data_IF_008352545555
#
_entry.id   IF_008352545555
#
_cell.length_a   1.000
_cell.length_b   1.000
_cell.length_c   1.000
_cell.angle_alpha   90.00
_cell.angle_beta   90.00
_cell.angle_gamma   90.00
#
_symmetry.space_group_name_H-M   'P 1'
#
loop_
_entity.id
_entity.type
_entity.pdbx_description
1 polymer ?
#
# COMPACT_ATOMS: atom_id res chain seq x y z
N UNK A 1 14.48 -19.94 -12.14
CA UNK A 1 13.51 -19.22 -12.51
C UNK A 1 14.03 -18.65 -13.49
N UNK A 2 12.46 -17.73 -14.90
CA UNK A 2 12.70 -17.36 -15.74
C UNK A 2 12.25 -16.19 -14.88
N UNK A 3 13.12 -15.38 -14.82
CA UNK A 3 11.84 -13.50 -14.25
C UNK A 3 10.93 -13.23 -14.74
N UNK A 4 10.58 -13.25 -16.84
CA UNK A 4 9.60 -12.70 -17.28
C UNK A 4 8.61 -13.27 -16.65
N UNK A 5 8.27 -14.80 -16.34
CA UNK A 5 7.07 -15.71 -16.06
C UNK A 5 6.97 -15.34 -14.31
N UNK A 6 7.95 -14.97 -13.27
CA UNK A 6 7.31 -14.46 -12.20
C UNK A 6 6.76 -13.35 -12.74
N UNK A 7 7.43 -12.23 -13.09
CA UNK A 7 6.27 -10.48 -13.54
C UNK A 7 5.09 -11.09 -13.79
N UNK A 8 5.12 -11.93 -14.75
CA UNK A 8 3.67 -12.18 -15.41
C UNK A 8 2.74 -12.37 -14.63
N UNK A 9 2.95 -13.51 -13.28
CA UNK A 9 2.33 -14.51 -12.44
C UNK A 9 1.74 -12.93 -11.28
N UNK A 10 2.68 -12.13 -10.66
CA UNK A 10 2.98 -11.27 -9.85
C UNK A 10 1.81 -10.06 -10.22
N UNK A 11 1.91 -9.47 -11.76
CA UNK A 11 0.88 -8.64 -13.02
C UNK A 11 -0.19 -9.14 -12.30
N UNK A 12 -0.47 -10.68 -13.03
CA UNK A 12 -1.96 -11.34 -12.63
C UNK A 12 -2.87 -11.54 -11.43
N UNK A 13 -2.01 -11.47 -10.64
CA UNK A 13 -2.17 -11.77 -9.08
C UNK A 13 -2.71 -10.84 -8.09
N UNK A 14 -2.34 -9.41 -8.77
CA UNK A 14 -2.27 -8.17 -8.19
C UNK A 14 -3.52 -7.55 -8.87
N UNK A 15 -3.46 -7.75 -9.96
CA UNK A 15 -5.04 -8.09 -10.54
C UNK A 15 -5.93 -8.16 -10.05
N UNK A 16 -5.77 -9.58 -10.05
CA UNK A 16 -7.16 -10.59 -9.44
C UNK A 16 -7.21 -10.17 -8.05
N UNK A 17 -6.29 -10.43 -6.66
CA UNK A 17 -6.75 -9.81 -5.58
C UNK A 17 -6.07 -8.58 -4.85
N UNK A 18 -5.54 -8.18 -5.84
CA UNK A 18 -5.29 -6.77 -4.91
C UNK A 18 -6.52 -5.91 -5.56
N UNK A 19 -6.47 -5.41 -6.97
CA UNK A 19 -7.27 -4.50 -7.36
C UNK A 19 -8.81 -4.41 -7.07
N UNK A 20 -9.59 -5.55 -6.37
CA UNK A 20 -11.18 -5.72 -5.57
C UNK A 20 -10.83 -4.95 -4.81
N UNK A 21 -9.81 -5.23 -3.64
CA UNK A 21 -9.88 -4.47 -2.14
C UNK A 21 -9.36 -3.20 -2.81
N UNK A 22 -8.77 -2.88 -3.66
CA UNK A 22 -8.39 -1.32 -3.47
C UNK A 22 -9.48 -0.25 -4.72
N UNK A 23 -10.21 -1.20 -5.00
CA UNK A 23 -11.94 -0.42 -5.39
C UNK A 23 -12.37 -0.27 -4.39
N UNK A 24 -12.61 -1.39 -3.52
CA UNK A 24 -13.47 -1.30 -1.85
C UNK A 24 -12.66 -0.34 -1.08
N UNK A 25 -11.41 0.03 -1.09
CA UNK A 25 -10.64 1.52 0.09
C UNK A 25 -11.46 2.59 -0.66
N UNK A 26 -11.84 2.89 -2.41
CA UNK A 26 -12.38 3.84 -2.81
C UNK A 26 -13.22 4.08 -2.86
N UNK A 27 -14.20 2.99 -2.50
CA UNK A 27 -15.80 3.09 -2.67
C UNK A 27 -16.30 2.86 -1.06
N UNK A 28 -15.63 3.18 -0.18
CA UNK A 28 -15.85 2.61 1.12
C UNK A 28 -16.30 3.85 1.37
N UNK A 29 -17.62 3.96 2.39
CA UNK A 29 -18.22 5.20 2.51
C UNK A 29 -17.50 5.74 4.06
N UNK A 30 -17.21 4.91 5.02
CA UNK A 30 -16.74 5.05 6.15
C UNK A 30 -14.91 4.61 6.47
N UNK A 31 -14.23 5.73 6.66
CA UNK A 31 -12.42 5.62 7.17
C UNK A 31 -12.13 4.02 7.36
N UNK A 32 -12.87 3.71 8.61
CA UNK A 32 -12.46 1.88 8.49
C UNK A 32 -12.70 1.19 8.07
N UNK A 33 -13.92 1.38 7.19
CA UNK A 33 -14.47 0.25 6.03
C UNK A 33 -12.83 0.10 4.71
N UNK A 34 -12.35 1.59 4.44
CA UNK A 34 -11.10 2.03 3.46
C UNK A 34 -10.36 0.87 4.68
N UNK A 35 -9.76 1.54 5.82
CA UNK A 35 -8.71 0.69 6.14
C UNK A 35 -8.64 -0.85 6.51
N UNK A 36 -9.91 -1.03 6.72
CA UNK A 36 -10.39 -3.31 6.56
C UNK A 36 -9.66 -4.03 5.23
N UNK A 37 -10.60 -2.90 4.06
CA UNK A 37 -9.90 -2.85 3.09
C UNK A 37 -8.54 -3.26 2.66
N UNK A 38 -7.41 -2.16 3.47
CA UNK A 38 -5.97 -2.14 3.09
C UNK A 38 -5.46 -3.42 3.80
N UNK A 39 -5.88 -3.38 4.96
CA UNK A 39 -5.28 -4.89 5.73
C UNK A 39 -5.72 -6.11 5.00
N UNK A 40 -6.84 -6.61 4.26
CA UNK A 40 -6.69 -7.39 3.59
C UNK A 40 -5.96 -7.59 2.53
N UNK A 41 -5.18 -6.20 1.90
CA UNK A 41 -3.85 -6.21 0.40
C UNK A 41 -3.05 -6.61 1.40
N UNK A 42 -2.60 -6.56 2.58
CA UNK A 42 -1.47 -6.92 3.72
C UNK A 42 -1.72 -8.66 3.74
N UNK A 43 -3.19 -9.01 4.73
CA UNK A 43 -3.05 -10.50 4.17
C UNK A 43 -2.74 -11.34 2.95
N UNK A 44 -3.12 -10.62 2.20
CA UNK A 44 -2.81 -11.27 0.36
C UNK A 44 -1.72 -11.48 0.72
N UNK A 45 -0.70 -11.36 0.76
CA UNK A 45 0.29 -11.20 0.08
C UNK A 45 1.19 -12.28 1.24
N UNK A 46 0.47 -12.85 2.63
CA UNK A 46 1.61 -13.57 3.58
C UNK A 46 2.11 -14.72 3.02
N UNK A 47 1.07 -15.76 1.97
CA UNK A 47 1.85 -16.85 1.55
C UNK A 47 2.36 -16.82 0.19
N UNK A 48 2.41 -15.34 -0.34
CA UNK A 48 2.69 -15.22 -1.94
C UNK A 48 4.35 -15.00 -2.07
N UNK A 49 4.65 -13.95 -0.68
CA UNK A 49 5.57 -12.74 -0.80
C UNK A 49 6.93 -13.61 -1.63
N UNK A 50 7.25 -15.01 -0.73
CA UNK A 50 8.82 -15.64 -1.35
C UNK A 50 9.26 -15.79 -2.73
N UNK A 51 8.06 -15.67 -3.62
CA UNK A 51 8.36 -15.74 -4.77
C UNK A 51 7.89 -14.43 -6.18
N UNK A 52 7.09 -13.30 -4.81
CA UNK A 52 7.22 -12.32 -5.79
C UNK A 52 7.90 -11.26 -5.85
N UNK A 53 8.32 -10.74 -7.35
CA UNK A 53 9.71 -10.14 -7.07
C UNK A 53 9.39 -8.32 -6.33
N UNK A 54 8.00 -8.32 -6.37
CA UNK A 54 8.07 -6.85 -5.19
C UNK A 54 7.12 -6.72 -4.41
N UNK A 55 6.72 -8.47 -3.91
CA UNK A 55 6.32 -8.45 -3.09
C UNK A 55 6.54 -7.97 -1.73
N UNK A 56 7.51 -8.14 -1.02
CA UNK A 56 8.20 -7.34 0.19
C UNK A 56 7.87 -5.88 0.43
N UNK A 57 8.02 -5.34 -0.75
CA UNK A 57 8.19 -3.72 -1.21
C UNK A 57 6.30 -3.33 -1.24
N UNK A 58 6.06 -4.20 -1.18
CA UNK A 58 4.06 -4.14 -1.63
C UNK A 58 3.54 -4.35 -0.51
N UNK A 59 3.98 -5.20 0.86
CA UNK A 59 3.93 -5.77 1.68
C UNK A 59 4.05 -4.53 2.75
N UNK A 60 5.32 -4.17 2.53
CA UNK A 60 5.99 -3.21 3.51
C UNK A 60 4.75 -1.60 3.26
N UNK A 61 5.21 -1.12 2.41
CA UNK A 61 4.03 0.01 2.26
C UNK A 61 2.59 0.39 2.53
N UNK A 62 1.76 -1.37 2.01
CA UNK A 62 0.28 -1.51 2.55
C UNK A 62 0.29 -1.34 3.74
N UNK A 63 1.24 -2.00 4.20
CA UNK A 63 1.65 -1.82 6.27
C UNK A 63 1.14 -0.30 6.46
N UNK A 64 2.54 0.01 6.14
CA UNK A 64 3.22 1.69 6.87
C UNK A 64 1.78 2.37 6.61
N UNK A 65 0.77 2.37 5.32
CA UNK A 65 -0.30 2.87 4.73
C UNK A 65 -1.11 2.68 5.66
N UNK A 66 -1.59 1.44 6.58
CA UNK A 66 -2.41 1.45 7.53
C UNK A 66 -1.73 1.62 8.94
N UNK A 67 -0.81 1.44 9.08
CA UNK A 67 0.09 1.86 10.42
C UNK A 67 -0.59 3.45 10.86
N UNK A 68 -0.18 4.38 9.60
CA UNK A 68 -0.86 5.70 9.66
C UNK A 68 -1.99 5.54 10.83
N UNK A 69 -3.16 5.22 10.39
CA UNK A 69 -4.70 4.62 11.15
C UNK A 69 -4.15 4.12 12.56
N UNK A 70 -3.64 3.37 12.97
CA UNK A 70 -2.93 2.66 13.96
C UNK A 70 -1.78 3.40 15.35
N UNK A 71 -1.48 4.34 14.77
CA UNK A 71 -0.66 4.61 15.35
C UNK A 71 -1.11 6.04 16.39
N UNK A 72 -2.24 6.30 15.82
CA UNK A 72 -2.94 7.43 16.44
C UNK A 72 -2.39 9.14 16.53
N UNK A 73 -1.38 8.99 15.55
CA UNK A 73 -0.43 10.21 15.60
C UNK A 73 -1.09 10.75 14.73
N UNK A 74 -1.59 10.73 13.88
CA UNK A 74 -2.22 11.00 12.59
C UNK A 74 -4.01 11.01 12.25
N UNK A 75 -4.08 12.34 12.50
CA UNK A 75 -5.65 12.80 12.47
C UNK A 75 -6.23 11.30 11.61
N UNK A 76 -7.16 11.11 11.85
CA UNK A 76 -8.06 10.14 11.31
C UNK A 76 -8.05 10.48 9.40
N UNK A 77 -8.38 11.65 9.31
CA UNK A 77 -8.82 11.71 7.93
C UNK A 77 -7.81 12.31 7.04
N UNK A 78 -6.96 12.43 7.61
CA UNK A 78 -5.52 12.45 6.43
C UNK A 78 -4.73 11.19 6.50
N UNK A 79 -4.99 10.11 7.32
CA UNK A 79 -4.56 8.72 6.94
C UNK A 79 -5.60 8.41 6.15
N UNK A 80 -6.70 8.73 5.99
CA UNK A 80 -7.96 7.80 4.97
C UNK A 80 -7.67 8.91 3.49
N UNK A 81 -6.72 10.22 3.71
CA UNK A 81 -6.60 11.07 2.34
C UNK A 81 -5.62 10.50 2.02
N UNK A 82 -3.97 9.80 2.54
CA UNK A 82 -3.04 9.30 2.26
C UNK A 82 -3.46 7.66 1.44
N UNK A 83 -4.28 7.21 2.64
CA UNK A 83 -4.89 5.60 2.00
C UNK A 83 -5.41 5.83 0.45
N UNK A 84 -6.40 6.84 0.34
CA UNK A 84 -7.52 6.63 -1.00
C UNK A 84 -6.26 7.68 -2.14
N UNK A 85 -5.86 8.41 -1.81
CA UNK A 85 -4.56 8.75 -2.46
C UNK A 85 -3.86 7.61 -3.44
N UNK A 86 -3.06 6.85 -2.03
CA UNK A 86 -2.43 5.55 -2.72
C UNK A 86 -3.60 4.86 -3.29
N UNK A 87 -4.52 4.45 -3.10
CA UNK A 87 -5.37 3.64 -4.01
C UNK A 87 -5.84 4.11 -4.64
N UNK A 88 -6.34 5.34 -5.29
CA UNK A 88 -6.48 5.96 -6.66
C UNK A 88 -5.52 5.67 -7.52
N UNK A 89 -4.10 6.12 -7.10
CA UNK A 89 -3.00 5.72 -7.90
C UNK A 89 -2.67 4.62 -8.64
N UNK A 90 -2.78 3.76 -7.65
CA UNK A 90 -2.62 2.37 -8.21
C UNK A 90 -3.87 1.98 -9.03
N UNK A 91 -5.37 2.46 -9.43
CA UNK A 91 -6.08 2.46 -9.88
C UNK A 91 -5.56 2.96 -11.23
N UNK A 92 -4.53 3.98 -11.48
CA UNK A 92 -5.09 4.97 -12.66
C UNK A 92 -3.63 4.16 -13.54
N UNK A 93 -4.28 3.28 -14.00
CA UNK A 93 -3.44 2.08 -14.95
C UNK A 93 -4.30 1.29 -15.47
N UNK A 94 -4.02 0.82 -17.25
CA UNK A 94 -4.88 0.26 -17.84
C UNK A 94 -4.80 -1.34 -18.07
N UNK A 95 -5.03 -1.81 -17.15
CA UNK A 95 -4.96 -3.29 -16.66
C UNK A 95 -4.27 -3.78 -15.89
N UNK A 96 -3.16 -5.02 -16.09
CA UNK A 96 -2.38 -5.48 -14.84
C UNK A 96 -0.99 -4.61 -14.80
N UNK A 97 -0.66 -4.27 -13.37
CA UNK A 97 0.41 -3.55 -13.19
C UNK A 97 1.82 -4.00 -13.29
N UNK A 98 2.23 -2.94 -14.62
CA UNK A 98 4.00 -3.50 -14.84
C UNK A 98 5.13 -3.03 -14.35
N UNK A 99 6.12 -3.77 -14.28
CA UNK A 99 7.09 -3.25 -13.16
C UNK A 99 7.54 -2.06 -12.67
N UNK A 100 7.15 -1.27 -13.87
CA UNK A 100 7.62 0.38 -13.83
C UNK A 100 6.51 0.87 -13.07
N UNK A 101 5.28 0.26 -13.14
CA UNK A 101 4.48 1.04 -12.74
C UNK A 101 4.52 0.64 -11.49
N UNK A 102 4.74 -0.70 -10.20
CA UNK A 102 4.98 -0.78 -9.32
C UNK A 102 5.87 -0.29 -8.62
N UNK A 103 7.12 -0.31 -9.23
CA UNK A 103 8.07 0.79 -8.78
C UNK A 103 7.65 2.41 -8.13
N UNK A 104 7.28 3.07 -9.70
CA UNK A 104 6.55 4.36 -9.62
C UNK A 104 5.64 4.67 -8.74
N UNK A 105 4.49 3.82 -8.14
CA UNK A 105 3.63 3.65 -7.58
C UNK A 105 4.38 3.60 -5.41
N UNK A 106 5.25 2.45 -5.89
CA UNK A 106 6.05 2.40 -4.19
C UNK A 106 6.63 3.93 -4.05
N UNK A 107 7.71 4.47 -4.88
CA UNK A 107 8.24 5.73 -4.68
C UNK A 107 7.26 6.68 -4.27
N UNK A 108 6.06 6.88 -5.21
CA UNK A 108 4.76 7.71 -4.66
C UNK A 108 4.27 7.54 -2.68
N UNK A 109 3.94 6.38 -3.08
CA UNK A 109 3.24 5.73 -1.72
C UNK A 109 4.21 6.15 -0.72
N UNK A 110 5.23 6.05 -0.39
CA UNK A 110 6.33 6.45 0.39
C UNK A 110 6.89 7.81 1.12
N UNK A 111 6.45 8.80 -0.67
CA UNK A 111 6.89 9.83 -0.11
C UNK A 111 5.34 10.31 0.45
N UNK A 112 4.24 9.88 0.16
CA UNK A 112 3.18 10.86 1.34
C UNK A 112 3.01 10.47 2.42
N UNK A 113 3.92 8.99 2.46
CA UNK A 113 3.59 8.23 4.18
C UNK A 113 4.59 9.19 4.47
N UNK A 114 6.12 9.08 4.62
CA UNK A 114 6.93 10.27 4.43
C UNK A 114 6.60 11.17 5.42
N UNK A 115 6.02 12.34 4.51
CA UNK A 115 5.96 13.74 4.39
C UNK A 115 4.99 13.95 5.62
N UNK A 116 4.25 12.65 6.39
CA UNK A 116 2.98 12.80 7.01
C UNK A 116 3.62 12.42 8.26
N UNK A 117 4.88 11.04 8.48
CA UNK A 117 5.37 11.03 9.66
C UNK A 117 6.57 12.28 10.08
N UNK A 118 7.19 12.96 9.39
CA UNK A 118 7.67 14.08 9.46
C UNK A 118 7.04 15.39 9.94
N UNK A 119 5.78 15.43 9.57
CA UNK A 119 4.86 16.37 10.12
C UNK A 119 4.37 15.84 11.80
N UNK A 120 3.63 14.94 11.51
CA UNK A 120 3.27 14.70 12.91
C UNK A 120 4.45 13.84 13.98
N UNK A 121 5.59 13.82 13.67
CA UNK A 121 6.98 13.42 14.47
C UNK A 121 6.73 11.63 14.40
N UNK A 122 8.19 11.02 14.46
CA UNK A 122 8.08 9.42 14.43
C UNK A 122 7.98 9.08 15.68
N UNK A 123 8.08 7.70 15.31
CA UNK A 123 8.17 6.86 16.60
C UNK A 123 9.23 6.58 17.50
N UNK A 124 10.44 7.15 17.51
CA UNK A 124 11.49 7.07 18.10
C UNK A 124 11.72 8.34 18.71
N UNK A 125 11.50 8.87 20.34
CA UNK A 125 12.40 10.11 20.62
C UNK A 125 13.85 9.43 20.42
N UNK A 126 14.48 10.44 20.22
CA UNK A 126 16.37 9.99 19.94
C UNK A 126 16.60 9.74 21.61
N UNK A 127 17.23 8.90 21.82
CA UNK A 127 17.76 8.71 23.39
C UNK A 127 18.71 9.60 23.34
N UNK A 128 19.10 10.38 22.90
CA UNK A 128 20.24 11.59 22.45
C UNK A 128 19.48 12.92 23.86
N UNK A 129 17.87 12.94 23.57
CA UNK A 129 16.99 14.18 24.12
C UNK A 129 17.46 14.52 25.73
#
# INVERSE_FOLDING_TARGET
>A
MNVDGEQARESQLLATVVDPLVRAINEAAEHWDAYRAAVGIGDSFVDEMDWMPHGGSLYATWAELTDLFDTGKTPLADAHRVLTQAATAWLDRSGEPSPEFLAAWLERAQDSISALVRQDGDFWPDPAS
#
